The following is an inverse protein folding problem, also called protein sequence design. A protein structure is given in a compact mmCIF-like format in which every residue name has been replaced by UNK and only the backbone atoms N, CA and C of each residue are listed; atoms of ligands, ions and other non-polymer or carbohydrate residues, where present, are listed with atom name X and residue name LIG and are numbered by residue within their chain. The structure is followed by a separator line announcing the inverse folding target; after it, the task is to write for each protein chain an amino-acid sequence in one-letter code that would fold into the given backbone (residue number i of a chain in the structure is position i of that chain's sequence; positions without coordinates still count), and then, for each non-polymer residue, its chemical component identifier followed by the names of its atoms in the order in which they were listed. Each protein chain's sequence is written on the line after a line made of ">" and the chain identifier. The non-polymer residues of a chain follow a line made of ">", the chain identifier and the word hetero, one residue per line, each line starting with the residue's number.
data_IF_692358051833
#
_entry.id   IF_692358051833
#
_cell.length_a   1.000
_cell.length_b   1.000
_cell.length_c   1.000
_cell.angle_alpha   90.00
_cell.angle_beta   90.00
_cell.angle_gamma   90.00
#
_symmetry.space_group_name_H-M   'P 1'
#
loop_
_entity.id
_entity.type
_entity.pdbx_description
1 polymer ?
#
# COMPACT_ATOMS: atom_id res chain seq x y z
N UNK A 1 -6.04 -26.80 3.65
CA UNK A 1 -5.87 -25.00 3.72
C UNK A 1 -5.27 -24.39 2.75
N UNK A 2 -5.84 -23.58 1.41
CA UNK A 2 -5.05 -23.09 0.59
C UNK A 2 -4.53 -22.26 1.23
N UNK A 3 -2.70 -22.22 0.65
CA UNK A 3 -1.85 -21.60 1.21
C UNK A 3 -2.37 -19.78 0.74
N UNK A 4 -2.68 -18.83 0.95
CA UNK A 4 -2.87 -17.94 0.46
C UNK A 4 -2.22 -17.02 -0.53
N UNK A 5 -2.07 -16.71 -1.83
CA UNK A 5 -1.21 -16.19 -2.52
C UNK A 5 -0.91 -14.75 -2.10
N UNK A 6 0.28 -14.60 -1.92
CA UNK A 6 0.56 -13.24 -1.53
C UNK A 6 1.69 -12.71 -1.78
N UNK A 7 1.60 -11.49 -3.33
CA UNK A 7 3.15 -11.70 -3.52
C UNK A 7 3.07 -9.80 -3.60
N UNK A 8 4.00 -9.28 -3.18
CA UNK A 8 4.90 -7.90 -2.80
C UNK A 8 5.83 -7.84 -3.86
N UNK A 9 5.74 -6.33 -4.77
CA UNK A 9 6.95 -5.93 -5.65
C UNK A 9 6.55 -4.33 -5.13
N UNK A 10 7.84 -3.85 -5.51
CA UNK A 10 8.36 -2.62 -5.31
C UNK A 10 8.16 -1.97 -6.84
N UNK A 11 6.97 -1.13 -7.15
CA UNK A 11 7.63 -0.45 -7.88
C UNK A 11 8.39 0.93 -8.25
N UNK A 12 9.32 0.41 -8.72
CA UNK A 12 10.67 1.01 -9.33
C UNK A 12 11.12 1.97 -10.83
N UNK A 13 11.20 3.05 -10.72
CA UNK A 13 12.08 3.74 -11.93
C UNK A 13 13.09 3.39 -12.35
N UNK A 14 13.66 3.12 -12.19
CA UNK A 14 15.52 2.53 -12.44
C UNK A 14 14.76 0.99 -13.45
N UNK A 15 13.93 0.05 -12.99
CA UNK A 15 13.38 -0.73 -13.64
C UNK A 15 12.50 -1.21 -14.81
N UNK A 16 12.01 1.06 -15.18
CA UNK A 16 11.41 1.15 -16.48
C UNK A 16 9.83 0.94 -15.92
N UNK A 17 9.76 1.00 -14.71
CA UNK A 17 8.57 1.12 -13.85
C UNK A 17 7.52 2.24 -13.87
N UNK A 18 6.17 1.94 -14.12
CA UNK A 18 5.67 3.41 -13.68
C UNK A 18 4.52 2.57 -12.45
N UNK A 19 4.00 3.61 -11.77
CA UNK A 19 3.23 3.93 -11.03
C UNK A 19 1.95 4.00 -11.94
N UNK A 20 1.65 4.66 -12.43
CA UNK A 20 0.61 5.04 -13.07
C UNK A 20 0.68 4.65 -14.64
N UNK A 21 1.40 3.07 -14.78
CA UNK A 21 1.33 2.27 -15.93
C UNK A 21 0.65 0.80 -14.98
N UNK A 22 1.15 0.88 -13.40
CA UNK A 22 0.46 -0.46 -12.91
C UNK A 22 -0.81 0.18 -12.43
N UNK A 23 -1.50 1.28 -12.29
CA UNK A 23 -2.85 1.83 -11.89
C UNK A 23 -3.11 1.34 -13.06
N UNK A 24 -3.10 1.87 -14.04
CA UNK A 24 -3.93 1.74 -15.50
C UNK A 24 -4.28 0.36 -15.69
N UNK A 25 -2.50 -0.43 -15.10
CA UNK A 25 -3.19 -2.01 -15.39
C UNK A 25 -4.28 -2.78 -14.64
N UNK A 26 -4.06 -2.10 -13.49
CA UNK A 26 -4.66 -3.15 -12.18
C UNK A 26 -6.30 -2.33 -12.20
N UNK A 27 -6.76 -1.15 -12.55
CA UNK A 27 -8.12 -0.34 -13.18
C UNK A 27 -9.21 -0.66 -14.38
N UNK A 28 -8.01 -0.94 -15.35
CA UNK A 28 -8.36 -0.83 -16.58
C UNK A 28 -8.71 0.38 -17.38
N UNK A 29 -8.30 1.39 -16.32
CA UNK A 29 -8.51 2.74 -16.78
C UNK A 29 -7.50 3.55 -17.47
N UNK A 30 -7.91 4.05 -18.73
CA UNK A 30 -6.96 4.90 -19.59
C UNK A 30 -6.02 5.72 -18.69
N UNK A 31 -5.06 5.87 -18.32
CA UNK A 31 -4.31 7.19 -17.39
C UNK A 31 -3.40 7.86 -18.25
N UNK A 32 -2.90 8.69 -18.43
CA UNK A 32 -2.00 9.97 -19.10
C UNK A 32 -0.73 9.54 -17.66
N UNK A 33 -0.03 9.31 -18.13
CA UNK A 33 1.59 9.55 -17.57
C UNK A 33 2.15 11.06 -17.81
N UNK A 34 2.09 11.78 -16.74
CA UNK A 34 3.04 13.26 -17.10
C UNK A 34 4.51 12.74 -16.92
N UNK A 35 5.20 11.76 -16.62
CA UNK A 35 6.53 11.70 -16.43
C UNK A 35 7.07 11.50 -18.20
N UNK A 36 6.51 10.35 -18.64
CA UNK A 36 7.15 10.07 -19.88
C UNK A 36 6.38 10.25 -21.32
N UNK A 37 5.32 11.31 -20.70
CA UNK A 37 4.16 12.09 -21.84
C UNK A 37 3.58 11.36 -22.55
N UNK A 38 2.88 10.45 -21.98
CA UNK A 38 2.50 8.82 -22.75
C UNK A 38 0.91 8.46 -22.21
N UNK A 39 -0.16 7.95 -22.93
CA UNK A 39 -1.12 7.37 -22.36
C UNK A 39 -0.89 6.05 -21.67
N UNK A 40 -1.29 5.27 -20.84
CA UNK A 40 -1.07 4.51 -20.44
C UNK A 40 -2.75 3.63 -20.40
N UNK A 41 -2.76 2.52 -21.20
CA UNK A 41 -4.04 1.55 -21.34
C UNK A 41 -4.41 0.19 -21.66
N UNK A 42 -4.57 -0.65 -21.36
CA UNK A 42 -4.07 -1.96 -21.07
C UNK A 42 -5.67 -2.59 -20.95
N UNK A 43 -6.28 -2.60 -22.20
CA UNK A 43 -7.38 -3.01 -22.49
C UNK A 43 -8.02 -4.40 -22.88
N UNK A 44 -9.21 -4.76 -22.37
CA UNK A 44 -9.52 -5.86 -22.25
C UNK A 44 -9.62 -6.74 -20.84
N UNK A 45 -9.77 -5.85 -20.06
CA UNK A 45 -9.65 -6.55 -18.92
C UNK A 45 -11.30 -6.48 -18.30
N UNK A 46 -12.40 -7.96 -18.97
CA UNK A 46 -13.47 -7.85 -17.97
C UNK A 46 -13.71 -8.41 -16.48
N UNK A 47 -12.25 -8.93 -16.30
CA UNK A 47 -12.30 -9.53 -15.07
C UNK A 47 -12.31 -8.69 -13.85
N UNK A 48 -12.29 -7.35 -13.93
CA UNK A 48 -12.49 -5.97 -13.36
C UNK A 48 -13.90 -6.21 -12.74
N UNK A 49 -14.20 -6.60 -11.28
CA UNK A 49 -15.23 -6.80 -11.00
C UNK A 49 -15.87 -5.62 -9.96
N UNK A 50 -14.27 -4.36 -9.31
CA UNK A 50 -14.33 -3.58 -8.07
C UNK A 50 -13.31 -2.66 -8.51
N UNK A 51 -13.32 -1.39 -8.29
CA UNK A 51 -12.10 -0.42 -8.25
C UNK A 51 -12.31 0.33 -7.27
N UNK A 52 -11.39 0.70 -6.81
CA UNK A 52 -11.25 2.01 -5.46
C UNK A 52 -10.18 2.33 -4.94
N UNK A 53 -10.19 3.96 -4.43
CA UNK A 53 -9.28 4.35 -3.65
C UNK A 53 -9.59 4.89 -2.61
N UNK A 54 -9.23 4.44 -1.59
CA UNK A 54 -9.08 5.04 -0.01
C UNK A 54 -8.31 5.47 -0.02
N UNK A 55 -8.64 6.72 0.83
CA UNK A 55 -7.85 7.95 1.20
C UNK A 55 -8.04 7.83 2.91
N UNK A 56 -6.73 8.70 3.42
CA UNK A 56 -6.59 9.23 4.34
C UNK A 56 -7.54 10.10 5.02
N UNK A 57 -7.81 10.75 6.19
CA UNK A 57 -8.94 11.42 6.43
C UNK A 57 -8.29 12.86 6.22
N UNK A 58 -7.09 13.32 6.09
CA UNK A 58 -6.44 14.69 5.70
C UNK A 58 -5.58 14.38 4.26
N UNK A 59 -6.10 13.67 3.58
CA UNK A 59 -5.70 13.72 2.07
C UNK A 59 -6.49 14.62 1.14
N UNK A 60 -5.66 14.91 0.38
CA UNK A 60 -6.91 15.77 -0.69
C UNK A 60 -7.79 15.42 -1.52
N UNK A 61 -9.05 15.94 -1.49
CA UNK A 61 -10.24 15.02 -2.56
C UNK A 61 -9.79 15.12 -3.74
N UNK A 62 -8.92 15.70 -4.22
CA UNK A 62 -8.14 15.33 -5.56
C UNK A 62 -8.10 14.15 -6.05
N UNK A 63 -6.84 13.66 -5.01
CA UNK A 63 -6.46 12.39 -5.20
C UNK A 63 -7.43 11.13 -4.99
N UNK A 64 -9.16 11.27 -5.05
CA UNK A 64 -9.92 10.55 -5.57
C UNK A 64 -9.98 9.89 -7.03
N UNK A 65 -8.76 11.05 -7.45
CA UNK A 65 -9.20 10.81 -9.17
C UNK A 65 -8.16 9.99 -9.75
N UNK A 66 -7.91 8.48 -9.97
CA UNK A 66 -6.33 7.69 -10.28
C UNK A 66 -5.74 8.58 -10.89
N UNK A 67 -6.09 8.90 -11.84
CA UNK A 67 -4.89 10.24 -12.58
C UNK A 67 -3.82 10.96 -12.01
N UNK A 68 -4.82 11.45 -11.19
CA UNK A 68 -4.03 12.87 -10.71
C UNK A 68 -3.59 12.34 -9.18
N UNK A 69 -3.99 11.20 -8.66
CA UNK A 69 -3.03 11.01 -7.61
C UNK A 69 -1.67 9.92 -7.87
N UNK A 70 -1.83 9.28 -9.23
CA UNK A 70 -0.49 8.62 -9.44
C UNK A 70 0.29 9.18 -10.24
N UNK A 71 0.56 10.36 -11.16
CA UNK A 71 0.97 11.53 -11.44
C UNK A 71 2.19 12.37 -10.17
N UNK A 72 0.89 12.60 -9.55
CA UNK A 72 1.23 13.57 -7.67
C UNK A 72 2.26 12.18 -6.98
N UNK A 73 2.21 11.46 -7.00
CA UNK A 73 3.05 9.94 -6.21
C UNK A 73 4.32 9.97 -7.59
N UNK A 74 4.42 9.74 -9.02
CA UNK A 74 5.35 9.55 -9.13
C UNK A 74 6.29 11.37 -9.25
N UNK A 75 5.52 12.38 -9.01
CA UNK A 75 6.08 13.41 -9.29
C UNK A 75 7.45 14.00 -7.67
N UNK A 76 6.46 13.97 -6.76
CA UNK A 76 7.18 13.63 -5.63
C UNK A 76 8.67 12.89 -5.90
N UNK A 77 8.73 11.71 -6.08
CA UNK A 77 9.02 10.77 -6.54
C UNK A 77 10.88 11.20 -7.34
N UNK A 78 11.96 12.00 -7.43
CA UNK A 78 12.54 12.99 -8.12
C UNK A 78 14.10 12.19 -8.80
N UNK A 79 14.47 10.83 -8.20
CA UNK A 79 15.49 10.00 -8.27
C UNK A 79 15.30 9.28 -8.98
N UNK A 80 16.44 8.84 -10.34
CA UNK A 80 15.86 7.91 -11.20
C UNK A 80 15.47 6.57 -10.43
N UNK A 81 16.77 6.40 -9.63
CA UNK A 81 16.13 4.94 -8.37
C UNK A 81 14.86 4.90 -7.50
N UNK A 82 14.61 5.50 -7.95
CA UNK A 82 13.25 6.03 -6.77
C UNK A 82 12.67 4.93 -6.53
N UNK A 83 11.45 4.40 -5.56
CA UNK A 83 10.60 3.41 -5.50
C UNK A 83 9.62 4.38 -5.31
N UNK A 84 8.55 4.01 -6.31
CA UNK A 84 7.19 4.87 -6.92
C UNK A 84 5.76 4.22 -6.33
N UNK A 85 5.68 3.07 -6.19
CA UNK A 85 4.56 2.38 -5.35
C UNK A 85 5.04 1.13 -4.48
N UNK A 86 4.52 0.39 -4.41
CA UNK A 86 4.19 -0.58 -3.59
C UNK A 86 3.02 -1.55 -4.06
N UNK A 87 3.34 -2.32 -5.14
CA UNK A 87 2.01 -3.62 -5.47
C UNK A 87 1.98 -4.92 -4.72
N UNK A 88 0.70 -4.74 -3.98
CA UNK A 88 0.55 -6.47 -3.51
C UNK A 88 -0.19 -7.32 -4.01
N UNK A 89 -0.70 -8.34 -4.86
CA UNK A 89 -1.82 -9.29 -4.64
C UNK A 89 -2.01 -10.39 -4.12
N UNK A 90 -3.25 -10.14 -3.74
CA UNK A 90 -3.40 -11.21 -2.76
C UNK A 90 -4.80 -11.73 -3.21
N UNK A 91 -4.79 -13.20 -3.08
CA UNK A 91 -5.68 -14.32 -3.41
C UNK A 91 -6.69 -13.69 -2.26
N UNK A 92 -7.91 -13.85 -2.78
CA UNK A 92 -9.14 -13.62 -1.86
C UNK A 92 -9.54 -15.32 -1.75
N UNK A 93 -10.14 -15.50 -0.21
CA UNK A 93 -10.47 -16.76 -0.39
C UNK A 93 -12.05 -17.36 -0.74
N UNK A 94 -12.42 -18.65 -1.39
CA UNK A 94 -13.47 -18.89 -2.89
C UNK A 94 -14.52 -19.02 -1.64
N UNK A 95 -14.21 -19.47 -0.21
CA UNK A 95 -15.32 -19.66 0.85
C UNK A 95 -15.42 -18.16 1.14
N UNK A 96 -15.52 -17.19 0.62
CA UNK A 96 -15.99 -15.96 0.58
C UNK A 96 -16.78 -15.26 -0.53
N UNK A 97 -17.92 -15.14 -0.20
CA UNK A 97 -19.21 -14.68 -1.27
C UNK A 97 -18.78 -13.40 -1.60
N UNK A 98 -18.66 -13.06 -3.66
CA UNK A 98 -18.13 -12.24 -4.11
C UNK A 98 -19.07 -10.73 -3.71
N UNK A 99 -19.59 -10.82 -2.83
CA UNK A 99 -20.33 -8.89 -2.24
C UNK A 99 -19.58 -8.93 -1.07
N UNK A 100 -18.85 -9.72 -0.48
CA UNK A 100 -18.12 -9.44 0.54
C UNK A 100 -16.31 -9.39 0.52
N UNK A 101 -16.27 -9.66 -0.83
CA UNK A 101 -14.68 -9.39 -1.69
C UNK A 101 -14.19 -7.92 -0.88
N UNK A 102 -15.15 -6.66 -1.63
CA UNK A 102 -14.65 -5.98 -1.70
C UNK A 102 -14.71 -4.95 -0.45
N UNK A 103 -15.37 -5.57 0.86
CA UNK A 103 -15.57 -5.04 2.34
C UNK A 103 -14.26 -5.59 2.73
N UNK A 104 -13.96 -7.03 2.54
CA UNK A 104 -12.61 -7.60 3.48
C UNK A 104 -11.51 -6.82 2.83
N UNK A 105 -11.39 -6.41 1.50
CA UNK A 105 -10.24 -5.76 1.36
C UNK A 105 -10.02 -4.19 1.39
N UNK A 106 -11.27 -3.50 1.73
CA UNK A 106 -11.63 -2.30 2.19
C UNK A 106 -10.85 -2.25 3.65
N UNK A 107 -11.24 -3.34 4.99
CA UNK A 107 -10.73 -3.26 5.97
C UNK A 107 -9.46 -3.94 5.94
N UNK A 108 -8.94 -5.24 5.52
CA UNK A 108 -7.86 -4.45 5.39
C UNK A 108 -6.87 -3.82 5.21
N UNK A 109 -6.93 -2.46 4.04
CA UNK A 109 -6.67 -1.41 2.99
C UNK A 109 -6.49 -0.58 4.28
N UNK A 110 -8.24 -0.32 5.07
CA UNK A 110 -8.18 0.42 6.34
C UNK A 110 -6.99 0.43 7.51
N UNK A 111 -6.87 -0.93 7.86
CA UNK A 111 -6.16 -1.36 9.15
C UNK A 111 -4.13 -1.15 8.71
N UNK A 112 -4.59 -1.82 8.11
CA UNK A 112 -2.95 -2.01 7.53
C UNK A 112 -2.03 -0.86 6.99
N UNK A 113 -2.91 0.41 5.95
CA UNK A 113 -2.20 0.87 5.29
C UNK A 113 -2.60 2.77 5.57
N UNK A 114 -4.30 2.93 5.60
CA UNK A 114 -4.69 4.39 5.10
C UNK A 114 -5.08 4.74 6.96
N UNK A 115 -4.98 3.68 7.51
CA UNK A 115 -4.55 4.33 8.94
C UNK A 115 -2.83 4.47 9.88
N UNK A 116 -2.62 4.67 8.57
CA UNK A 116 -0.94 4.95 8.49
C UNK A 116 -0.25 5.77 7.95
N UNK A 117 -1.62 6.66 7.38
CA UNK A 117 -1.64 7.67 6.18
C UNK A 117 -1.39 7.78 5.10
N UNK A 118 -0.93 6.22 4.45
CA UNK A 118 -0.96 5.69 3.14
C UNK A 118 -2.14 5.94 2.24
N UNK A 119 -1.90 6.34 0.63
CA UNK A 119 -3.32 5.98 0.15
C UNK A 119 -3.24 4.23 -0.64
N UNK A 120 -4.49 3.74 -0.28
CA UNK A 120 -4.12 2.47 -1.18
C UNK A 120 -5.19 2.39 -2.37
N UNK A 121 -5.20 2.26 -3.50
CA UNK A 121 -5.42 2.36 -4.74
C UNK A 121 -5.88 0.64 -5.28
N UNK A 122 -7.16 0.07 -4.64
CA UNK A 122 -6.94 -2.00 -5.32
C UNK A 122 -8.35 -1.69 -6.13
N UNK A 123 -8.37 -2.94 -6.78
CA UNK A 123 -9.07 -3.47 -7.90
C UNK A 123 -9.01 -4.95 -7.53
N UNK A 124 -10.09 -5.58 -7.68
CA UNK A 124 -10.59 -6.69 -7.22
C UNK A 124 -10.98 -7.60 -9.07
N UNK A 125 -9.86 -8.62 -8.91
CA UNK A 125 -10.09 -9.39 -10.30
C UNK A 125 -10.63 -10.73 -10.07
N UNK A 126 -11.49 -10.88 -10.59
CA UNK A 126 -12.64 -12.55 -10.88
C UNK A 126 -13.13 -12.74 -12.75
N UNK A 127 -12.10 -13.68 -12.88
CA UNK A 127 -12.75 -14.54 -14.26
C UNK A 127 -13.77 -14.97 -14.34
N UNK A 128 -14.26 -15.46 -12.78
CA UNK A 128 -15.25 -16.87 -12.42
C UNK A 128 -14.44 -18.03 -12.65
N UNK A 129 -13.27 -18.26 -13.01
CA UNK A 129 -12.25 -19.85 -12.78
C UNK A 129 -12.06 -19.95 -11.41
N UNK A 130 -12.73 -19.09 -10.12
CA UNK A 130 -12.90 -19.98 -8.72
C UNK A 130 -11.28 -19.04 -8.55
N UNK A 131 -10.38 -18.15 -9.15
CA UNK A 131 -9.54 -17.16 -8.73
C UNK A 131 -9.28 -16.40 -8.03
N UNK A 132 -10.52 -16.12 -7.58
CA UNK A 132 -10.67 -14.03 -7.11
C UNK A 132 -9.76 -13.48 -6.63
N UNK A 133 -9.29 -12.05 -6.66
CA UNK A 133 -7.51 -12.12 -6.41
C UNK A 133 -7.46 -10.17 -6.27
N UNK A 134 -7.33 -9.47 -4.98
CA UNK A 134 -7.05 -8.35 -5.35
C UNK A 134 -5.64 -8.00 -5.79
N UNK A 135 -5.86 -6.63 -6.04
CA UNK A 135 -4.57 -5.74 -6.88
C UNK A 135 -4.59 -4.66 -5.93
N UNK A 136 -3.94 -4.55 -4.82
CA UNK A 136 -3.39 -3.36 -4.49
C UNK A 136 -2.49 -2.75 -4.47
N UNK A 137 -2.26 -1.22 -4.68
CA UNK A 137 -1.18 -0.22 -4.82
C UNK A 137 -1.19 0.80 -3.95
N UNK A 138 -0.11 0.85 -3.66
CA UNK A 138 0.37 1.75 -1.87
C UNK A 138 1.25 2.82 -2.46
N UNK A 139 0.97 4.09 -1.87
CA UNK A 139 1.92 5.13 -2.03
C UNK A 139 3.29 4.86 -0.87
N UNK A 140 4.34 4.76 -1.46
CA UNK A 140 5.62 5.04 -0.93
C UNK A 140 5.71 5.99 0.49
N UNK A 141 4.77 7.06 0.36
CA UNK A 141 4.70 7.91 1.51
C UNK A 141 3.25 7.93 1.87
N UNK A 142 3.57 8.57 3.26
CA UNK A 142 2.36 8.63 4.26
C UNK A 142 2.00 10.30 4.07
N UNK A 143 0.99 10.95 4.34
CA UNK A 143 0.49 12.20 4.60
C UNK A 143 0.77 12.68 5.92
N UNK A 144 0.46 14.05 6.06
CA UNK A 144 0.69 14.70 7.07
C UNK A 144 -0.73 14.65 7.39
N UNK A 145 -1.07 15.83 8.59
CA UNK A 145 -2.74 16.29 8.97
C UNK A 145 -3.10 17.72 7.74
N UNK A 146 -2.17 18.02 7.36
CA UNK A 146 -2.28 19.16 6.47
C UNK A 146 -2.26 19.17 4.74
N UNK A 147 -2.37 16.75 4.38
CA UNK A 147 -2.41 16.25 3.32
C UNK A 147 -1.29 16.68 2.33
N UNK A 148 -0.01 16.79 3.54
CA UNK A 148 1.36 17.12 2.34
C UNK A 148 2.01 15.35 2.67
N UNK A 149 2.76 15.02 1.28
CA UNK A 149 3.44 13.90 1.28
C UNK A 149 4.93 14.12 2.49
N UNK A 150 4.99 13.00 3.42
CA UNK A 150 5.89 12.98 4.30
C UNK A 150 7.20 12.20 3.21
N UNK A 151 8.07 12.41 4.51
CA UNK A 151 9.51 12.03 3.64
C UNK A 151 9.94 10.39 3.87
N UNK A 152 10.41 9.63 3.23
CA UNK A 152 10.09 8.26 3.61
C UNK A 152 10.69 7.75 4.75
N UNK A 153 11.64 8.65 5.37
CA UNK A 153 12.32 8.49 6.13
C UNK A 153 12.95 10.29 7.02
N UNK A 154 13.01 10.04 8.25
CA UNK A 154 13.78 10.55 8.90
C UNK A 154 14.77 10.66 9.80
N UNK A 155 15.44 11.55 9.97
CA UNK A 155 16.94 11.88 10.44
C UNK A 155 16.49 11.61 12.21
N UNK A 156 16.92 11.03 13.05
CA UNK A 156 16.95 10.74 14.40
C UNK A 156 17.79 10.41 14.89
N UNK A 157 18.37 11.53 16.03
CA UNK A 157 19.73 11.59 16.15
C UNK A 157 19.63 10.29 17.98
N UNK A 158 20.70 9.82 17.93
CA UNK A 158 20.82 9.06 18.89
C UNK A 158 21.13 10.09 20.64
N UNK A 159 20.19 9.40 21.51
CA UNK A 159 20.42 10.27 22.91
C UNK A 159 21.21 9.06 24.08
N UNK A 160 21.61 9.91 24.97
CA UNK A 160 22.69 9.21 25.95
C UNK A 160 21.51 8.53 26.77
N UNK A 161 21.86 8.25 28.38
CA UNK A 161 21.34 7.93 29.34
C UNK A 161 20.65 9.28 29.88
N UNK A 162 21.24 10.46 29.60
CA UNK A 162 20.30 11.67 30.08
C UNK A 162 19.73 12.03 29.34
N UNK A 163 18.79 11.61 28.07
CA UNK A 163 17.94 11.93 27.17
C UNK A 163 19.28 13.13 26.28
N UNK A 164 20.29 13.24 26.18
CA UNK A 164 21.40 14.46 25.51
C UNK A 164 21.83 13.72 24.23
N UNK A 165 21.98 14.21 23.20
CA UNK A 165 22.65 14.18 21.45
C UNK A 165 23.72 13.57 21.73
N UNK A 166 23.91 12.44 21.39
CA UNK A 166 25.17 12.05 21.36
C UNK A 166 26.97 12.62 20.52
N UNK A 167 27.41 12.70 21.34
CA UNK A 167 28.83 13.76 20.30
C UNK A 167 29.55 12.59 19.45
N UNK A 168 29.54 12.62 18.37
CA UNK A 168 31.01 11.38 17.66
C UNK A 168 31.78 12.58 17.69
N UNK A 169 33.44 11.54 17.86
CA UNK A 169 34.66 12.21 17.98
C UNK A 169 35.30 12.90 16.50
N UNK A 170 34.24 13.11 15.20
CA UNK A 170 34.36 14.15 14.11
C UNK A 170 33.20 15.38 14.70
N UNK A 171 32.90 15.65 16.02
CA UNK A 171 31.98 16.56 16.23
C UNK A 171 30.63 16.89 15.43
N UNK A 172 30.23 15.77 14.61
CA UNK A 172 28.87 15.31 14.47
C UNK A 172 28.35 14.85 15.31
N UNK A 173 27.13 15.43 15.68
CA UNK A 173 25.50 14.67 15.98
C UNK A 173 25.73 13.10 15.75
N UNK A 174 25.85 12.17 16.47
CA UNK A 174 25.43 10.60 15.85
C UNK A 174 23.86 10.66 15.51
N UNK A 175 23.68 9.94 14.74
CA UNK A 175 22.07 9.63 14.46
C UNK A 175 21.74 8.29 13.53
N UNK A 176 20.52 8.27 12.92
CA UNK A 176 20.81 7.25 12.09
C UNK A 176 18.96 7.36 11.55
N UNK A 177 18.81 7.14 10.50
CA UNK A 177 17.36 6.90 9.57
C UNK A 177 16.30 6.35 10.41
N UNK A 178 15.04 6.86 10.55
CA UNK A 178 13.76 5.94 11.05
C UNK A 178 12.98 6.15 9.50
N UNK A 179 12.48 4.85 9.14
CA UNK A 179 11.15 5.06 8.47
C UNK A 179 9.97 5.74 8.56
N UNK A 180 9.87 6.40 8.10
CA UNK A 180 8.34 7.31 8.56
C UNK A 180 7.32 6.05 8.45
N UNK A 181 7.01 4.97 7.68
CA UNK A 181 6.26 3.97 7.34
C UNK A 181 7.06 2.73 7.58
N UNK A 182 6.79 1.97 8.47
CA UNK A 182 6.97 0.89 8.40
C UNK A 182 6.71 -0.34 7.53
N UNK A 183 7.55 -0.67 6.32
CA UNK A 183 7.21 -1.09 5.49
C UNK A 183 8.28 -2.59 4.83
N UNK A 184 8.35 -3.42 5.62
CA UNK A 184 9.25 -4.46 5.79
C UNK A 184 8.28 -5.95 4.86
N UNK A 185 8.49 -6.16 3.58
CA UNK A 185 7.78 -7.61 2.95
C UNK A 185 7.56 -8.61 4.26
N UNK A 186 8.90 -8.72 4.70
CA UNK A 186 8.79 -10.04 6.07
C UNK A 186 7.62 -9.38 7.20
N UNK A 187 7.56 -8.53 7.21
CA UNK A 187 6.85 -7.89 8.39
C UNK A 187 4.88 -8.24 7.95
N UNK A 188 4.49 -7.71 6.63
CA UNK A 188 3.66 -8.08 5.88
C UNK A 188 3.09 -9.62 5.82
N UNK A 189 4.47 -10.47 5.37
CA UNK A 189 4.34 -11.78 5.16
C UNK A 189 3.99 -12.52 6.71
N UNK A 190 4.67 -11.91 7.62
CA UNK A 190 4.20 -12.22 8.84
C UNK A 190 2.87 -11.74 9.22
N UNK A 191 2.69 -10.89 9.15
CA UNK A 191 1.05 -10.72 9.87
C UNK A 191 0.28 -11.70 9.14
N UNK A 192 -0.16 -11.72 7.70
CA UNK A 192 -1.17 -12.65 7.21
C UNK A 192 -0.95 -14.26 7.62
N UNK A 193 0.44 -14.33 8.32
CA UNK A 193 0.72 -15.72 8.59
C UNK A 193 0.14 -16.00 10.13
N UNK A 194 0.20 -14.92 10.93
CA UNK A 194 -0.28 -14.51 12.51
C UNK A 194 -1.58 -14.23 12.76
N UNK A 195 -2.05 -13.36 12.21
CA UNK A 195 -3.34 -12.52 12.16
C UNK A 195 -4.52 -13.85 12.30
N UNK A 196 -5.18 -14.17 13.55
CA UNK A 196 -6.42 -14.86 13.84
C UNK A 196 -7.23 -14.91 12.40
N UNK A 197 -7.86 -15.80 11.67
CA UNK A 197 -8.80 -15.66 10.44
C UNK A 197 -9.88 -15.15 11.71
N UNK A 198 -10.58 -14.56 10.71
CA UNK A 198 -12.13 -13.51 11.25
C UNK A 198 -12.90 -14.71 12.13
N UNK A 199 -12.31 -15.55 11.62
CA UNK A 199 -13.07 -16.85 12.30
C UNK A 199 -12.78 -17.07 13.73
N UNK A 200 -11.59 -17.11 13.74
CA UNK A 200 -10.90 -17.31 14.59
C UNK A 200 -11.03 -16.40 16.29
N UNK A 201 -11.33 -15.14 15.96
CA UNK A 201 -11.52 -14.10 16.91
C UNK A 201 -13.30 -14.07 16.44
N UNK A 202 -13.74 -15.08 16.28
CA UNK A 202 -15.65 -14.90 17.05
C UNK A 202 -15.70 -16.16 17.60
N UNK A 203 -14.81 -16.83 17.61
CA UNK A 203 -14.20 -18.39 18.46
C UNK A 203 -13.86 -18.07 20.05
N UNK A 204 -13.27 -17.15 20.24
CA UNK A 204 -12.65 -16.28 21.06
C UNK A 204 -13.48 -15.73 21.74
N UNK A 205 -14.90 -15.31 21.46
CA UNK A 205 -15.55 -14.29 22.30
C UNK A 205 -17.37 -15.21 22.88
N UNK A 206 -16.75 -16.91 22.59
CA UNK A 206 -17.88 -17.51 23.46
C UNK A 206 -17.42 -17.65 24.79
N UNK A 207 -18.49 -17.02 25.67
CA UNK A 207 -18.64 -17.16 27.34
C UNK A 207 -18.06 -18.67 27.42
N UNK A 208 -17.87 -19.27 28.33
CA UNK A 208 -17.39 -20.80 29.01
C UNK A 208 -19.07 -20.75 29.53
N UNK A 209 -20.29 -21.31 29.28
CA UNK A 209 -21.22 -21.59 29.81
C UNK A 209 -20.96 -22.54 31.12
N UNK A 210 -21.18 -22.14 32.28
CA UNK A 210 -20.25 -23.49 33.48
C UNK A 210 -21.81 -24.04 33.60
#
# INVERSE_FOLDING_TARGET
>A
MPCPHHDIKIIQRSNHQSAVASAAYQSGERLFSEYDQKQKYYSHKSEIVHTEIMLPPHAPPAYADRNTLWNAAEAIEKQWNSQLARRIVLAIPREIPPEQHADLIRDYCREFFVSKGMIADFAIHDKGNGNPHAHILLTMRAMDENGKWLPKSRKVYDLDENGERIKLPSGRWKSHKEDTVDWNEQYHACLLYTSPSPRDAHESRMPSSA
#
